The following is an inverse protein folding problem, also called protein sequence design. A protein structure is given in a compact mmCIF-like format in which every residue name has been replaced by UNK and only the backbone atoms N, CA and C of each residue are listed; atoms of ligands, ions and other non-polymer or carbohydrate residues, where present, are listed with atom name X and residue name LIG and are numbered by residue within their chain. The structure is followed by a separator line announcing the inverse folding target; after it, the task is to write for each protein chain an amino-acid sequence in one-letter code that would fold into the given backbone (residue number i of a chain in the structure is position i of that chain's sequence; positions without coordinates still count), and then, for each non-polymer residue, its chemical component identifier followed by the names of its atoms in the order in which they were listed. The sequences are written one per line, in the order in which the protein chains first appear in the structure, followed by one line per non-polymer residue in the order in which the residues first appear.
data_IF_844677399308
#
_entry.id   IF_844677399308
#
_cell.length_a   1.000
_cell.length_b   1.000
_cell.length_c   1.000
_cell.angle_alpha   90.00
_cell.angle_beta   90.00
_cell.angle_gamma   90.00
#
_symmetry.space_group_name_H-M   'P 1'
#
loop_
_entity.id
_entity.type
_entity.pdbx_description
1 polymer ?
#
# COMPACT_ATOMS: atom_id res chain seq x y z
N UNK A 1 20.30 -8.88 -26.76
CA UNK A 1 20.27 -7.97 -26.61
C UNK A 1 19.68 -7.89 -26.07
N UNK A 2 18.88 -8.14 -25.84
CA UNK A 2 18.43 -7.58 -25.07
C UNK A 2 18.22 -6.92 -24.43
N UNK A 3 17.95 -6.71 -24.04
CA UNK A 3 17.43 -6.24 -23.51
C UNK A 3 16.75 -6.20 -22.73
N UNK A 4 16.36 -6.28 -22.70
CA UNK A 4 15.93 -5.87 -21.77
C UNK A 4 15.81 -5.62 -21.15
N UNK A 5 15.43 -5.67 -21.68
CA UNK A 5 15.12 -4.93 -20.72
C UNK A 5 14.72 -5.31 -19.79
N UNK A 6 15.27 -4.91 -19.39
CA UNK A 6 15.29 -5.03 -18.09
C UNK A 6 14.03 -4.22 -17.73
N UNK A 7 13.33 -4.93 -17.86
CA UNK A 7 11.95 -3.85 -17.53
C UNK A 7 12.13 -4.29 -16.27
N UNK A 8 11.93 -3.57 -15.12
CA UNK A 8 11.08 -3.78 -14.15
C UNK A 8 10.29 -4.10 -13.99
N UNK A 9 10.31 -5.18 -13.22
CA UNK A 9 9.25 -6.45 -12.91
C UNK A 9 8.36 -5.42 -12.40
N UNK A 10 6.99 -5.12 -12.69
CA UNK A 10 6.00 -4.19 -11.51
C UNK A 10 5.62 -5.44 -10.33
N UNK A 11 6.40 -5.29 -9.11
CA UNK A 11 5.68 -5.45 -8.02
C UNK A 11 4.76 -4.89 -7.41
N UNK A 12 3.49 -5.99 -7.60
CA UNK A 12 2.23 -5.90 -6.75
C UNK A 12 2.01 -6.13 -5.63
N UNK A 13 1.90 -5.59 -4.51
CA UNK A 13 1.38 -6.52 -2.88
C UNK A 13 -0.61 -5.90 -3.46
N UNK A 14 -0.70 -7.33 -2.16
CA UNK A 14 -1.94 -7.27 -2.41
C UNK A 14 -2.59 -7.96 -0.48
N UNK A 15 -3.65 -7.60 -0.51
CA UNK A 15 -4.37 -7.77 1.00
C UNK A 15 -3.86 -9.20 1.62
N UNK A 16 -3.17 -11.06 0.41
CA UNK A 16 -2.56 -11.57 0.45
C UNK A 16 -1.54 -11.38 1.54
N UNK A 17 -0.78 -10.43 0.69
CA UNK A 17 0.61 -9.74 1.47
C UNK A 17 0.58 -9.49 3.00
N UNK A 18 -0.67 -8.99 3.37
CA UNK A 18 -0.84 -8.72 4.98
C UNK A 18 0.12 -9.90 5.99
N UNK A 19 0.90 -9.31 6.93
CA UNK A 19 1.86 -10.28 7.80
C UNK A 19 2.98 -10.26 7.20
N UNK A 20 3.04 -10.72 5.72
CA UNK A 20 4.50 -10.95 5.62
C UNK A 20 5.61 -10.40 4.79
N UNK A 21 6.90 -10.86 5.00
CA UNK A 21 7.99 -9.97 4.44
C UNK A 21 8.32 -9.72 3.23
N UNK A 22 8.57 -8.75 2.22
CA UNK A 22 8.64 -8.42 0.97
C UNK A 22 10.11 -8.21 0.50
N UNK A 23 10.82 -8.80 -0.17
CA UNK A 23 12.13 -8.15 -0.47
C UNK A 23 12.43 -7.40 -1.57
N UNK A 24 12.60 -6.32 -1.50
CA UNK A 24 13.16 -5.70 -2.53
C UNK A 24 14.62 -4.75 -2.92
N UNK A 25 14.85 -4.11 -3.82
CA UNK A 25 16.11 -3.44 -4.16
C UNK A 25 15.45 -2.22 -4.56
N UNK A 26 16.92 -1.32 -3.41
CA UNK A 26 17.09 0.51 -3.75
C UNK A 26 16.81 0.75 -4.65
N UNK A 27 15.26 1.36 -4.94
CA UNK A 27 15.09 2.00 -5.90
C UNK A 27 14.14 1.61 -6.60
N UNK A 28 13.48 0.14 -5.90
CA UNK A 28 12.34 -0.85 -6.71
C UNK A 28 11.11 0.26 -6.49
N UNK A 29 10.08 0.25 -7.12
CA UNK A 29 9.14 0.67 -6.77
C UNK A 29 7.86 -0.12 -7.06
N UNK A 30 6.63 -0.23 -5.90
CA UNK A 30 6.00 -1.39 -6.24
C UNK A 30 4.43 -0.57 -5.38
N UNK A 31 3.52 -1.18 -6.03
CA UNK A 31 2.31 -0.85 -5.54
C UNK A 31 2.05 -1.79 -4.73
N UNK A 32 0.57 -0.96 -3.77
CA UNK A 32 -0.40 -1.94 -2.58
C UNK A 32 -1.67 -1.43 -3.03
N UNK A 33 -2.54 -2.73 -3.50
CA UNK A 33 -3.63 -2.80 -3.86
C UNK A 33 -4.73 -3.29 -3.01
N UNK A 34 -5.65 -2.24 -1.85
CA UNK A 34 -6.63 -3.10 -0.76
C UNK A 34 -7.79 -2.68 -0.89
N UNK A 35 -8.90 -3.73 -1.03
CA UNK A 35 -10.36 -3.44 -1.01
C UNK A 35 -10.63 -2.31 0.11
N UNK A 36 -12.07 -1.89 -0.43
CA UNK A 36 -12.26 -1.12 0.80
C UNK A 36 -13.64 -0.17 -0.11
N UNK A 37 -14.40 0.53 1.27
CA UNK A 37 -15.12 1.19 0.18
C UNK A 37 -15.82 2.65 1.19
N UNK A 38 -15.08 3.59 0.49
CA UNK A 38 -15.29 5.15 1.01
C UNK A 38 -16.90 5.96 1.45
N UNK A 39 -17.96 5.03 0.75
CA UNK A 39 -19.00 5.41 0.50
C UNK A 39 -19.71 5.27 2.31
N UNK A 40 -18.81 4.18 3.04
CA UNK A 40 -19.12 3.79 4.40
C UNK A 40 -18.26 5.16 4.97
N UNK A 41 -17.55 5.99 4.90
CA UNK A 41 -16.83 6.59 5.11
C UNK A 41 -15.37 6.09 5.77
N UNK A 42 -15.12 4.70 5.66
CA UNK A 42 -13.96 4.57 5.67
C UNK A 42 -13.12 4.25 4.93
N UNK A 43 -11.84 4.41 5.10
CA UNK A 43 -10.91 4.22 4.07
C UNK A 43 -9.04 4.32 4.40
N UNK A 44 -8.68 3.82 3.88
CA UNK A 44 -7.02 3.05 4.41
C UNK A 44 -6.19 4.51 4.51
N UNK A 45 -5.53 4.47 5.97
CA UNK A 45 -4.75 5.25 5.65
C UNK A 45 -3.22 4.81 6.19
N UNK A 46 -2.14 5.40 6.02
CA UNK A 46 -0.74 4.75 6.27
C UNK A 46 -0.92 5.32 7.85
N UNK A 47 -0.29 4.43 8.70
CA UNK A 47 0.00 4.95 9.96
C UNK A 47 0.78 4.70 10.44
N UNK A 48 1.81 3.88 9.88
CA UNK A 48 3.18 3.59 10.04
C UNK A 48 4.26 3.64 9.00
N UNK A 49 5.17 4.21 8.68
CA UNK A 49 6.12 4.16 7.45
C UNK A 49 7.64 5.58 7.75
N UNK A 50 8.35 4.33 7.47
CA UNK A 50 9.95 5.27 7.37
C UNK A 50 10.22 5.58 6.22
N UNK A 51 9.98 6.97 6.61
CA UNK A 51 9.97 7.77 5.26
C UNK A 51 11.57 8.25 5.06
N UNK A 52 12.79 7.52 5.76
CA UNK A 52 14.16 7.76 5.17
C UNK A 52 13.90 6.04 4.44
N UNK A 53 13.49 5.26 4.69
CA UNK A 53 13.51 3.83 3.85
C UNK A 53 12.54 3.78 2.80
N UNK A 54 11.43 3.95 2.44
CA UNK A 54 10.14 3.93 1.76
C UNK A 54 9.40 5.41 1.80
N UNK A 55 9.13 5.87 0.26
CA UNK A 55 8.30 7.07 0.19
C UNK A 55 7.37 6.71 -0.59
N UNK A 56 6.16 7.11 -0.51
CA UNK A 56 5.15 7.30 -1.05
C UNK A 56 4.94 8.22 -2.21
N UNK A 57 4.80 7.39 -3.28
CA UNK A 57 5.20 8.07 -4.55
C UNK A 57 3.56 8.80 -5.41
N UNK A 58 3.14 10.01 -5.06
CA UNK A 58 1.97 10.55 -5.18
C UNK A 58 1.07 10.84 -4.03
N UNK A 59 -0.45 10.49 -4.33
CA UNK A 59 -1.51 10.46 -3.88
C UNK A 59 -1.83 9.28 -4.21
N UNK A 60 -2.80 8.63 -3.00
CA UNK A 60 -3.45 7.28 -3.14
C UNK A 60 -4.30 7.69 -4.26
N UNK A 61 -4.84 6.39 -4.65
CA UNK A 61 -6.29 6.53 -5.46
C UNK A 61 -7.02 5.60 -5.19
N UNK A 62 -8.18 6.13 -5.82
CA UNK A 62 -9.58 4.56 -5.47
C UNK A 62 -10.07 4.55 -6.71
N UNK A 63 -10.27 3.32 -6.61
CA UNK A 63 -11.26 2.86 -8.33
C UNK A 63 -12.10 1.91 -7.56
N UNK A 64 -13.70 2.42 -8.32
CA UNK A 64 -14.82 2.05 -7.61
C UNK A 64 -14.56 0.45 -8.79
N UNK A 65 -15.44 -0.41 -8.51
CA UNK A 65 -15.10 -1.92 -8.78
C UNK A 65 -16.44 -2.07 -9.96
N UNK A 66 -17.51 -0.76 -9.64
CA UNK A 66 -18.96 -0.58 -10.72
C UNK A 66 -19.51 0.76 -10.33
N UNK A 67 -20.55 0.84 -11.52
CA UNK A 67 -21.09 2.14 -10.97
C UNK A 67 -21.97 2.50 -10.25
N UNK A 68 -22.45 1.37 -8.98
CA UNK A 68 -23.47 1.31 -8.49
C UNK A 68 -22.81 2.00 -7.32
N UNK A 69 -24.33 3.00 -6.81
CA UNK A 69 -23.32 3.05 -5.35
C UNK A 69 -23.87 2.35 -4.36
N UNK A 70 -22.67 2.47 -3.50
CA UNK A 70 -22.33 1.86 -2.15
C UNK A 70 -21.58 0.07 -2.68
N UNK A 71 -21.26 -0.04 -3.97
CA UNK A 71 -20.47 -1.10 -4.59
C UNK A 71 -19.09 -1.13 -3.94
N UNK A 72 -18.37 -0.57 -3.41
CA UNK A 72 -16.84 -0.83 -2.83
C UNK A 72 -15.90 -0.92 -4.33
N UNK A 73 -14.81 -1.07 -3.75
CA UNK A 73 -13.65 -0.74 -5.04
C UNK A 73 -12.28 -0.97 -4.27
N UNK A 74 -11.23 -0.51 -5.12
CA UNK A 74 -9.42 -0.55 -4.44
C UNK A 74 -8.87 0.40 -4.28
N UNK A 75 -8.52 0.65 -3.40
CA UNK A 75 -7.32 1.70 -3.00
C UNK A 75 -6.06 0.90 -3.29
N UNK A 76 -5.37 2.39 -4.01
CA UNK A 76 -3.78 1.86 -4.17
C UNK A 76 -2.93 3.12 -4.12
N UNK A 77 -2.42 2.74 -3.64
CA UNK A 77 -0.84 2.90 -3.27
C UNK A 77 0.43 2.92 -4.19
N UNK A 78 0.75 3.75 -4.10
CA UNK A 78 2.79 3.49 -5.15
C UNK A 78 3.67 3.92 -3.99
N UNK A 79 4.24 3.04 -3.63
CA UNK A 79 5.60 3.40 -2.94
C UNK A 79 7.25 2.99 -3.40
N UNK A 80 8.30 3.71 -3.00
CA UNK A 80 9.49 4.04 -3.49
C UNK A 80 10.35 3.78 -2.29
N UNK A 81 11.43 2.43 -2.29
CA UNK A 81 12.66 2.18 -1.40
C UNK A 81 13.70 3.11 -2.12
N UNK A 82 13.86 3.93 -0.87
CA UNK A 82 14.78 4.92 -1.45
C UNK A 82 16.21 4.48 -0.92
N UNK A 83 16.19 3.48 0.08
CA UNK A 83 17.72 3.13 1.20
C UNK A 83 17.21 1.55 1.64
N UNK A 84 18.53 1.12 1.84
CA UNK A 84 18.53 -0.26 2.55
C UNK A 84 18.08 -0.49 3.41
N UNK A 85 17.63 -1.64 4.01
CA UNK A 85 17.03 -1.64 5.74
C UNK A 85 15.81 -2.39 5.86
N UNK A 86 15.93 -2.43 6.86
CA UNK A 86 14.23 -3.54 7.20
C UNK A 86 13.10 -2.24 8.03
N UNK A 87 12.23 -2.70 6.71
CA UNK A 87 11.05 -1.31 8.09
C UNK A 87 9.31 -2.28 7.67
N UNK A 88 8.89 -1.73 8.43
CA UNK A 88 7.36 -2.38 8.46
C UNK A 88 6.38 -0.95 8.01
N UNK A 89 5.66 -0.92 6.94
CA UNK A 89 4.39 -0.25 6.88
C UNK A 89 3.21 -0.71 6.93
N UNK A 90 2.37 0.36 8.14
CA UNK A 90 1.48 -0.30 8.81
C UNK A 90 0.21 0.71 8.08
N UNK A 91 -0.86 0.22 7.17
CA UNK A 91 -1.94 0.93 7.01
C UNK A 91 -3.10 0.47 7.62
N UNK A 92 -4.38 1.55 7.55
CA UNK A 92 -5.15 1.06 8.84
C UNK A 92 -6.59 1.70 8.47
N UNK A 93 -7.74 0.83 8.25
CA UNK A 93 -8.88 0.77 7.50
C UNK A 93 -9.55 1.35 8.67
N UNK A 94 -10.20 2.52 9.16
CA UNK A 94 -10.79 3.08 9.64
C UNK A 94 -11.69 4.79 9.04
N UNK A 95 -12.67 5.20 10.24
CA UNK A 95 -13.10 6.25 9.77
C UNK A 95 -12.36 7.74 10.29
N UNK A 96 -11.44 8.19 10.00
CA UNK A 96 -10.84 9.32 9.95
C UNK A 96 -11.49 10.21 11.28
N UNK A 97 -12.59 10.53 11.01
CA UNK A 97 -13.52 11.40 12.11
C UNK A 97 -14.25 10.65 13.01
N UNK A 98 -14.10 9.69 13.38
CA UNK A 98 -13.78 8.89 15.02
C UNK A 98 -12.45 8.81 15.40
N UNK A 99 -12.69 9.06 16.26
CA UNK A 99 -11.28 9.27 17.24
C UNK A 99 -11.48 8.26 18.52
N UNK A 100 -10.64 7.87 18.89
CA UNK A 100 -10.33 6.43 19.96
C UNK A 100 -11.57 5.29 19.40
N UNK A 101 -11.52 5.30 18.43
CA UNK A 101 -12.50 3.99 17.64
C UNK A 101 -11.22 3.14 17.58
N UNK A 102 -11.27 1.71 17.86
CA UNK A 102 -10.40 0.69 16.89
C UNK A 102 -10.45 0.65 15.28
N UNK A 103 -9.25 0.98 14.67
CA UNK A 103 -9.73 0.03 13.12
C UNK A 103 -10.36 -0.78 13.02
N UNK A 104 -11.44 -0.79 11.91
CA UNK A 104 -12.00 -2.17 10.98
C UNK A 104 -11.02 -3.07 10.94
N UNK A 105 -9.80 -2.34 10.55
CA UNK A 105 -8.80 -3.57 9.48
C UNK A 105 -7.42 -2.93 9.69
N UNK A 106 -7.15 -3.59 10.07
CA UNK A 106 -4.89 -3.54 9.91
C UNK A 106 -4.54 -4.10 8.49
N UNK A 107 -3.57 -3.28 7.89
CA UNK A 107 -2.67 -4.08 6.88
C UNK A 107 -0.90 -3.79 7.27
N UNK A 108 -0.14 -4.75 7.46
CA UNK A 108 0.89 -4.82 7.32
C UNK A 108 1.97 -5.47 6.92
N UNK A 109 3.44 -4.62 6.55
CA UNK A 109 3.73 -5.60 5.73
C UNK A 109 5.90 -5.33 6.23
N UNK A 110 6.56 -6.20 6.36
CA UNK A 110 7.89 -6.00 6.17
C UNK A 110 8.61 -5.60 5.10
N UNK A 111 9.45 -4.79 4.68
CA UNK A 111 10.15 -4.69 3.90
C UNK A 111 11.83 -4.77 4.18
N UNK A 112 12.55 -5.53 3.23
CA UNK A 112 13.58 -5.79 3.44
C UNK A 112 14.37 -5.49 2.11
N UNK A 113 14.70 -4.23 2.02
CA UNK A 113 15.59 -3.58 0.64
C UNK A 113 17.02 -3.69 1.11
N UNK A 114 17.56 -4.51 0.00
CA UNK A 114 18.65 -4.14 -0.43
C UNK A 114 19.79 -3.35 -1.18
#
# INVERSE_FOLDING_TARGET
FSLTACAATAIKLGESDNGTTINLNTGDKFTLTLPGNPTTGYSWEINEIDSTLIELVGEPTYEADSNRIGSGGMFTFTFKALSAGRSNIKLIYHRSFQQGVEPADIYQVTLDVK
#
